data_IF_983968679782
#
_entry.id   IF_983968679782
#
_cell.length_a   1.000
_cell.length_b   1.000
_cell.length_c   1.000
_cell.angle_alpha   90.00
_cell.angle_beta   90.00
_cell.angle_gamma   90.00
#
_symmetry.space_group_name_H-M   'P 1'
#
loop_
_entity.id
_entity.type
_entity.pdbx_description
1 polymer ?
#
# COMPACT_ATOMS: atom_id res chain seq x y z
N UNK A 1 -7.06 2.84 -12.42
CA UNK A 1 -5.97 3.37 -11.52
C UNK A 1 -6.24 3.30 -9.80
N UNK A 2 -5.83 2.55 -8.72
CA UNK A 2 -5.79 2.76 -7.69
C UNK A 2 -5.29 3.96 -7.35
N UNK A 3 -5.71 5.24 -6.84
CA UNK A 3 -5.79 6.22 -6.55
C UNK A 3 -6.00 6.74 -5.64
N UNK A 4 -6.76 6.20 -4.88
CA UNK A 4 -7.54 7.05 -2.95
C UNK A 4 -7.15 5.39 -2.28
N UNK A 5 -6.65 6.06 -1.22
CA UNK A 5 -6.78 5.51 0.23
C UNK A 5 -7.75 5.75 1.17
N UNK A 6 -9.13 5.10 1.64
CA UNK A 6 -9.67 5.39 2.61
C UNK A 6 -9.37 4.54 3.71
N UNK A 7 -9.56 5.50 5.11
CA UNK A 7 -9.18 4.86 6.72
C UNK A 7 -10.13 4.25 6.94
N UNK A 8 -10.00 3.13 7.92
CA UNK A 8 -10.73 2.89 8.57
C UNK A 8 -10.36 2.70 10.23
N UNK A 9 -10.95 3.00 10.91
CA UNK A 9 -11.02 3.15 12.43
C UNK A 9 -11.28 1.74 13.22
N UNK A 10 -10.22 1.28 14.05
CA UNK A 10 -11.12 0.25 14.99
C UNK A 10 -12.09 0.01 15.08
N UNK A 11 -13.13 1.59 15.63
CA UNK A 11 -14.30 2.27 15.99
C UNK A 11 -15.10 1.97 15.26
N UNK A 12 -14.86 1.80 13.79
CA UNK A 12 -15.49 1.93 13.20
C UNK A 12 -16.07 0.62 12.66
N UNK A 13 -14.72 0.00 12.29
CA UNK A 13 -14.99 -1.70 12.30
C UNK A 13 -15.23 -2.24 13.81
N UNK A 14 -15.98 -2.76 13.94
CA UNK A 14 -16.08 -3.05 15.55
C UNK A 14 -15.90 -4.47 15.22
N UNK A 15 -15.09 -5.21 16.47
CA UNK A 15 -14.23 -6.42 16.39
C UNK A 15 -13.97 -6.53 15.33
N UNK A 16 -12.81 -5.56 14.58
CA UNK A 16 -11.43 -6.15 13.86
C UNK A 16 -10.75 -6.68 14.30
N UNK A 17 -10.38 -7.63 14.63
CA UNK A 17 -9.51 -8.60 14.99
C UNK A 17 -9.10 -9.35 13.49
N UNK A 18 -9.95 -9.52 12.66
CA UNK A 18 -9.47 -10.05 11.82
C UNK A 18 -10.63 -9.74 10.55
N UNK A 19 -9.90 -9.41 9.70
CA UNK A 19 -10.65 -9.22 8.14
C UNK A 19 -10.17 -9.94 6.94
N UNK A 20 -11.57 -9.99 5.94
CA UNK A 20 -11.65 -11.07 5.50
C UNK A 20 -11.03 -9.95 3.74
N UNK A 21 -9.98 -10.68 3.25
CA UNK A 21 -9.18 -9.79 2.12
C UNK A 21 -10.41 -9.18 0.64
N UNK A 22 -11.29 -10.27 0.84
CA UNK A 22 -12.54 -10.18 -0.62
C UNK A 22 -13.61 -9.32 0.21
N UNK A 23 -13.73 -8.60 0.88
CA UNK A 23 -14.84 -7.68 1.63
C UNK A 23 -14.23 -6.34 1.25
N UNK A 24 -13.07 -6.10 0.50
CA UNK A 24 -13.03 -5.01 0.19
C UNK A 24 -12.64 -4.28 -1.36
N UNK A 25 -12.54 -3.25 -2.19
CA UNK A 25 -13.27 -3.37 -3.22
C UNK A 25 -11.76 -3.61 -3.96
N UNK A 26 -11.64 -3.84 -5.21
CA UNK A 26 -10.81 -4.13 -5.92
C UNK A 26 -10.57 -2.96 -6.94
N UNK A 27 -8.62 -2.44 -6.96
CA UNK A 27 -8.38 -2.04 -8.03
C UNK A 27 -8.49 0.12 -8.20
N UNK A 28 -9.44 0.91 -7.25
CA UNK A 28 -9.04 1.83 -7.36
C UNK A 28 -9.52 2.11 -5.73
N UNK A 29 -9.48 1.81 -4.82
CA UNK A 29 -9.17 1.97 -3.51
C UNK A 29 -8.71 1.56 -2.79
N UNK A 30 -7.67 1.61 -1.68
CA UNK A 30 -6.47 0.77 -1.47
C UNK A 30 -6.93 1.11 0.32
N UNK A 31 -7.46 -0.28 0.85
CA UNK A 31 -7.73 0.48 2.49
C UNK A 31 -6.69 -0.03 3.49
N UNK A 32 -6.86 1.17 4.03
CA UNK A 32 -6.15 0.79 5.47
C UNK A 32 -6.70 1.08 6.45
N UNK A 33 -6.39 0.04 7.45
CA UNK A 33 -7.45 -0.02 9.19
C UNK A 33 -6.55 0.11 9.72
N UNK A 34 -6.69 1.02 10.47
CA UNK A 34 -5.99 1.28 12.29
C UNK A 34 -6.29 1.18 13.51
N UNK A 35 -5.40 1.11 14.48
CA UNK A 35 -5.67 0.65 15.69
C UNK A 35 -5.44 -0.97 16.17
N UNK A 36 -4.87 -1.52 15.10
CA UNK A 36 -3.78 -2.96 15.56
C UNK A 36 -2.97 -2.93 15.86
N UNK A 37 -3.07 -2.33 17.51
CA UNK A 37 -1.50 -2.67 18.74
C UNK A 37 -0.43 -1.67 17.70
N UNK A 38 -1.10 -0.43 17.80
CA UNK A 38 0.19 -0.03 17.00
C UNK A 38 0.29 0.12 15.31
N UNK A 39 0.09 -0.56 14.66
CA UNK A 39 -0.15 -0.84 13.19
C UNK A 39 -0.95 -0.90 12.31
N UNK A 40 -0.43 -0.23 10.99
CA UNK A 40 -1.89 -0.11 10.18
C UNK A 40 -1.80 -1.32 8.87
N UNK A 41 -2.56 -1.84 8.30
CA UNK A 41 -2.58 -3.15 8.03
C UNK A 41 -3.17 -2.10 6.76
N UNK A 42 -3.08 -2.46 5.77
CA UNK A 42 -3.49 -2.00 4.33
C UNK A 42 -3.46 -3.45 3.25
N UNK A 43 -4.31 -3.41 2.68
CA UNK A 43 -4.56 -4.55 1.58
C UNK A 43 -4.54 -3.91 -0.21
N UNK A 44 -3.87 -4.29 -0.50
CA UNK A 44 -3.31 -3.97 -2.55
C UNK A 44 -4.38 -5.20 -3.18
N UNK A 45 -5.04 -4.46 -3.97
CA UNK A 45 -5.74 -5.30 -4.76
C UNK A 45 -5.97 -4.64 -6.41
N UNK A 46 -4.97 -4.65 -6.65
CA UNK A 46 -4.39 -4.05 -7.85
C UNK A 46 -3.87 -4.36 -9.17
N UNK A 47 -5.20 -3.97 -10.54
CA UNK A 47 -4.33 -4.34 -11.56
C UNK A 47 -3.08 -4.18 -12.37
N UNK A 48 -2.79 -5.34 -13.15
CA UNK A 48 -1.43 -4.84 -13.85
C UNK A 48 -1.44 -4.00 -14.25
N UNK A 49 -0.25 -3.30 -13.84
CA UNK A 49 0.25 -2.11 -15.28
C UNK A 49 0.33 -0.91 -13.89
N UNK A 50 -0.17 -1.01 -12.66
CA UNK A 50 -0.92 -0.16 -11.96
C UNK A 50 0.67 0.61 -11.27
N UNK A 51 0.87 1.85 -11.46
CA UNK A 51 2.36 2.25 -11.21
C UNK A 51 1.85 3.23 -9.93
N UNK A 52 2.87 3.07 -9.02
CA UNK A 52 2.25 3.85 -7.49
C UNK A 52 3.51 5.39 -7.58
N UNK A 53 4.44 5.31 -8.96
CA UNK A 53 5.34 6.42 -8.33
C UNK A 53 4.42 7.95 -8.70
N UNK A 54 3.32 7.65 -9.33
CA UNK A 54 2.66 9.37 -9.20
C UNK A 54 2.55 9.65 -7.92
N UNK A 55 1.44 8.90 -7.63
CA UNK A 55 1.38 9.32 -6.07
C UNK A 55 2.31 9.61 -4.89
N UNK A 56 3.37 9.36 -5.28
CA UNK A 56 4.73 9.01 -4.35
C UNK A 56 5.44 10.85 -4.67
N UNK A 57 5.47 11.08 -5.51
CA UNK A 57 6.12 12.22 -6.03
C UNK A 57 5.59 13.26 -4.86
N UNK A 58 6.84 14.15 -4.59
CA UNK A 58 7.00 14.98 -3.86
C UNK A 58 7.05 14.50 -2.09
N UNK A 59 7.27 13.25 -2.28
CA UNK A 59 8.14 12.86 -0.97
C UNK A 59 9.50 13.03 -0.93
N UNK A 60 9.88 12.55 0.00
CA UNK A 60 12.01 12.34 -0.05
C UNK A 60 12.14 10.91 -1.30
N UNK A 61 13.15 11.66 -2.14
CA UNK A 61 13.03 10.83 -3.59
C UNK A 61 12.17 10.18 -3.76
N UNK A 62 11.02 11.14 -4.21
CA UNK A 62 9.92 10.64 -4.96
C UNK A 62 9.10 9.01 -4.46
N UNK A 63 9.89 9.20 -3.17
CA UNK A 63 9.28 6.91 -2.51
C UNK A 63 9.07 7.49 -1.45
N UNK A 64 8.48 6.00 -1.14
CA UNK A 64 7.68 5.63 0.17
C UNK A 64 8.43 5.61 0.92
N UNK A 65 8.77 6.14 2.14
CA UNK A 65 9.79 5.68 3.47
C UNK A 65 9.08 5.21 4.02
N UNK A 66 7.97 4.65 4.35
CA UNK A 66 7.47 3.91 5.19
C UNK A 66 7.49 2.28 5.08
N UNK A 67 8.31 1.84 6.04
CA UNK A 67 8.45 0.32 5.97
C UNK A 67 7.01 -0.28 6.17
N UNK A 68 6.68 -1.77 5.36
CA UNK A 68 6.08 -2.59 5.17
C UNK A 68 6.30 -3.83 5.49
N UNK A 69 6.11 -4.85 6.12
CA UNK A 69 6.02 -6.14 6.36
C UNK A 69 4.84 -7.25 5.71
N UNK A 70 4.85 -7.68 4.73
CA UNK A 70 3.32 -8.57 4.18
C UNK A 70 3.72 -9.65 3.80
N UNK A 71 2.57 -10.30 2.80
CA UNK A 71 2.48 -11.43 2.69
C UNK A 71 1.76 -11.11 0.87
N UNK A 72 2.11 -11.50 -0.39
CA UNK A 72 1.43 -11.90 -1.66
C UNK A 72 0.94 -13.34 -1.66
N UNK A 73 -0.62 -12.73 -1.56
CA UNK A 73 -1.75 -13.69 -1.76
C UNK A 73 -1.72 -14.00 -3.20
N UNK A 74 -1.45 -13.26 -4.34
CA UNK A 74 -1.68 -13.68 -6.05
C UNK A 74 -1.02 -11.96 -6.77
N UNK A 75 -0.15 -12.58 -7.44
CA UNK A 75 0.39 -11.84 -8.51
C UNK A 75 1.46 -11.36 -8.41
N UNK A 76 2.03 -10.12 -8.83
CA UNK A 76 4.03 -10.27 -8.75
C UNK A 76 3.84 -8.63 -8.49
N UNK A 77 4.92 -7.90 -8.23
CA UNK A 77 4.92 -6.46 -7.67
C UNK A 77 6.62 -6.31 -7.59
N UNK A 78 6.70 -5.22 -8.42
CA UNK A 78 8.47 -5.02 -8.81
C UNK A 78 8.58 -3.56 -8.17
N UNK A 79 9.58 -3.76 -6.84
CA UNK A 79 9.80 -2.69 -6.61
C UNK A 79 11.41 -2.10 -6.98
N UNK A 80 11.42 -0.68 -7.38
CA UNK A 80 12.47 0.17 -7.08
C UNK A 80 13.04 0.67 -6.03
N UNK A 81 14.10 0.89 -5.35
CA UNK A 81 14.56 1.18 -4.32
C UNK A 81 15.28 2.67 -4.63
N UNK A 82 15.28 3.31 -3.58
CA UNK A 82 16.37 4.43 -3.74
C UNK A 82 17.70 4.30 -3.54
N UNK A 83 18.43 3.42 -3.43
CA UNK A 83 19.55 2.98 -3.79
C UNK A 83 20.25 2.39 -5.32
N UNK A 84 19.58 2.62 -6.11
CA UNK A 84 19.75 1.87 -7.20
C UNK A 84 19.26 0.00 -7.58
N UNK A 85 18.72 -0.51 -6.41
CA UNK A 85 18.38 -1.85 -6.21
C UNK A 85 16.96 -2.29 -6.52
N UNK A 86 16.80 -3.30 -7.20
CA UNK A 86 15.11 -3.64 -7.32
C UNK A 86 14.93 -5.07 -6.92
N UNK A 87 13.40 -5.12 -7.17
CA UNK A 87 13.26 -6.57 -6.23
C UNK A 87 12.03 -7.21 -6.95
N UNK A 88 11.64 -8.35 -7.17
CA UNK A 88 10.15 -8.33 -7.32
C UNK A 88 9.66 -9.44 -6.49
N UNK A 89 8.49 -8.92 -5.92
CA UNK A 89 7.61 -10.13 -5.22
C UNK A 89 6.58 -10.67 -5.64
N UNK A 90 6.43 -11.31 -5.43
CA UNK A 90 5.42 -12.57 -6.03
C UNK A 90 4.31 -13.50 -5.29
N UNK A 91 3.65 -14.11 -5.87
CA UNK A 91 2.26 -14.83 -5.06
C UNK A 91 3.53 -16.30 -4.00
N UNK A 92 2.74 -16.01 -2.87
CA UNK A 92 3.76 -17.14 -2.01
C UNK A 92 4.66 -16.94 -0.78
N UNK A 93 4.69 -15.17 -1.21
CA UNK A 93 6.30 -14.71 -0.75
C UNK A 93 5.66 -13.48 0.47
N UNK A 94 6.45 -14.02 2.04
CA UNK A 94 6.42 -13.01 3.08
C UNK A 94 7.37 -11.54 2.43
N UNK A 95 7.54 -11.01 2.61
CA UNK A 95 8.34 -9.71 2.36
C UNK A 95 8.39 -8.45 3.59
N UNK A 96 9.79 -7.80 3.15
CA UNK A 96 9.81 -6.69 4.37
C UNK A 96 10.27 -5.55 2.97
N UNK A 97 9.63 -4.54 2.97
CA UNK A 97 9.59 -3.68 2.05
C UNK A 97 10.37 -2.51 2.56
N UNK A 98 11.35 -2.24 2.03
CA UNK A 98 12.29 -1.40 3.11
C UNK A 98 12.02 0.05 2.87
N UNK A 99 12.55 1.04 3.61
CA UNK A 99 11.74 2.33 3.21
C UNK A 99 12.81 2.58 1.71
N UNK A 100 12.30 3.64 1.59
CA UNK A 100 12.76 4.24 -0.05
C UNK A 100 12.57 4.06 -1.24
N UNK A 101 11.31 2.92 -1.28
CA UNK A 101 10.58 2.41 -2.36
C UNK A 101 9.19 2.78 -3.00
N UNK A 102 9.48 2.68 -4.66
CA UNK A 102 8.34 2.92 -5.55
C UNK A 102 8.00 1.33 -5.80
N UNK A 103 6.72 1.09 -6.29
CA UNK A 103 6.61 0.38 -7.53
C UNK A 103 5.86 -0.22 -8.48
N UNK A 104 5.80 -0.77 -9.38
CA UNK A 104 4.32 -1.14 -10.20
C UNK A 104 3.97 -2.56 -10.35
N UNK A 105 2.91 -3.02 -10.70
CA UNK A 105 2.27 -3.97 -10.91
C UNK A 105 2.50 -5.34 -11.61
N UNK A 106 2.93 -5.49 -12.02
CA UNK A 106 3.26 -6.88 -13.06
C UNK A 106 1.95 -7.43 -13.99
N UNK A 107 1.50 -8.42 -12.42
CA UNK A 107 0.70 -9.20 -12.39
C UNK A 107 -0.55 -8.54 -11.41
N UNK A 108 -2.09 -8.81 -12.01
CA UNK A 108 -2.88 -8.42 -11.17
C UNK A 108 -2.63 -9.00 -9.54
N UNK A 109 -2.57 -7.61 -8.85
CA UNK A 109 -1.95 -8.00 -7.45
C UNK A 109 -2.88 -8.01 -6.21
N UNK A 110 -2.86 -8.84 -5.33
CA UNK A 110 -3.29 -9.53 -4.10
C UNK A 110 -2.40 -9.29 -2.69
N UNK A 111 -1.76 -8.58 -2.23
CA UNK A 111 -1.18 -8.36 -0.86
C UNK A 111 -1.80 -7.37 0.16
N UNK A 112 -1.21 -7.85 1.44
CA UNK A 112 -1.82 -7.20 2.58
C UNK A 112 -0.70 -6.89 2.93
N UNK A 113 -0.14 -6.05 3.99
CA UNK A 113 0.78 -5.75 4.09
C UNK A 113 0.41 -4.52 5.58
N UNK A 114 1.58 -5.03 7.16
CA UNK A 114 1.60 -4.34 8.22
C UNK A 114 2.44 -3.27 7.92
N UNK A 115 2.05 -1.95 8.93
CA UNK A 115 2.77 -0.44 8.73
C UNK A 115 2.99 0.22 10.08
N UNK A 116 3.90 0.75 10.27
CA UNK A 116 3.72 1.33 11.64
C UNK A 116 3.10 2.66 11.36
N UNK A 117 1.29 2.38 12.35
CA UNK A 117 0.23 3.11 12.57
C UNK A 117 0.66 4.79 11.67
N UNK A 118 1.38 5.24 12.74
CA UNK A 118 1.90 6.92 13.01
C UNK A 118 2.49 6.95 11.71
N UNK A 119 3.57 6.50 11.03
CA UNK A 119 4.10 6.67 9.55
C UNK A 119 3.21 6.55 8.64
N UNK A 120 2.11 5.96 8.62
CA UNK A 120 1.03 5.52 7.56
C UNK A 120 0.15 6.84 7.76
N UNK A 121 -0.26 7.55 8.73
CA UNK A 121 -0.83 8.55 8.88
C UNK A 121 -0.58 10.06 7.24
N UNK A 122 1.03 9.86 7.58
CA UNK A 122 1.62 11.07 6.49
C UNK A 122 1.91 10.54 5.33
N UNK A 123 1.67 8.96 5.09
CA UNK A 123 1.51 8.59 3.97
C UNK A 123 0.28 8.85 2.79
N UNK A 124 -0.55 8.47 3.83
CA UNK A 124 -1.97 8.77 3.13
C UNK A 124 -2.33 9.60 2.94
N UNK A 125 -2.19 10.68 4.10
CA UNK A 125 -2.59 12.21 3.21
C UNK A 125 -1.16 12.43 2.03
N UNK A 126 -0.60 12.16 2.01
CA UNK A 126 0.34 12.85 0.87
C UNK A 126 -0.47 12.13 -0.37
N UNK A 127 -0.50 10.75 -0.48
CA UNK A 127 -1.21 10.02 -1.19
C UNK A 127 -2.72 10.44 -1.94
N UNK A 128 -3.43 10.73 -1.05
CA UNK A 128 -4.43 11.58 -1.16
C UNK A 128 -4.78 12.94 -2.14
N UNK A 129 -3.70 13.19 -1.44
CA UNK A 129 -3.54 15.06 -1.85
C UNK A 129 -2.80 14.60 -3.00
N UNK A 130 -2.06 13.81 -3.81
CA UNK A 130 -1.90 13.36 -5.14
C UNK A 130 -2.62 12.96 -5.79
N UNK A 131 -3.22 12.18 -5.44
CA UNK A 131 -4.69 11.29 -6.38
C UNK A 131 -5.44 12.86 -6.34
N UNK A 132 -5.99 13.67 -5.25
CA UNK A 132 -6.73 14.65 -5.77
C UNK A 132 -5.83 15.87 -6.66
N UNK A 133 -4.92 15.83 -6.94
CA UNK A 133 -4.28 16.91 -7.57
C UNK A 133 -4.00 15.81 -9.26
N UNK A 134 -3.64 15.10 -9.37
CA UNK A 134 -3.99 13.78 -10.69
C UNK A 134 -5.40 13.73 -11.23
N UNK A 135 -6.31 14.23 -10.40
CA UNK A 135 -7.61 14.01 -11.43
C UNK A 135 -8.15 15.40 -11.41
N UNK A 136 -7.58 16.33 -11.16
CA UNK A 136 -8.19 18.01 -11.72
C UNK A 136 -7.70 18.60 -12.95
#
# INVERSE_FOLDING_TARGET
>A
MANQIYELNANDVPEAIHVHLDDFPKGEMLPVIYGWGGMAVDINNAPAGSDFSPLLQGLENDKCQVPHWGYVVKGAFRLFFQDGSEEVFSAGEAFFMKPGHTGVVLEDLLLVSFSPEHAMHGLVDHVNKRAAELQS
#
